data_IF_027876943850
#
_entry.id   IF_027876943850
#
_cell.length_a   1.000
_cell.length_b   1.000
_cell.length_c   1.000
_cell.angle_alpha   90.00
_cell.angle_beta   90.00
_cell.angle_gamma   90.00
#
_symmetry.space_group_name_H-M   'P 1'
#
loop_
_entity.id
_entity.type
_entity.pdbx_description
1 polymer ?
#
# COMPACT_ATOMS: atom_id res chain seq x y z
N UNK A 1 105.88 -6.50 12.73
CA UNK A 1 105.84 -5.47 13.78
C UNK A 1 104.31 -4.72 13.96
N UNK A 2 104.26 -4.97 14.98
CA UNK A 2 102.80 -4.38 15.45
C UNK A 2 102.43 -2.86 15.21
N UNK A 3 100.64 -2.82 14.86
CA UNK A 3 100.25 -1.70 15.50
C UNK A 3 98.83 -1.62 15.42
N UNK A 4 98.22 -2.26 16.84
CA UNK A 4 96.93 -2.41 17.25
C UNK A 4 95.90 -0.95 16.87
N UNK A 5 94.56 -1.31 16.86
CA UNK A 5 93.32 -0.33 16.28
C UNK A 5 93.39 0.55 17.42
N UNK A 6 93.16 2.07 17.03
CA UNK A 6 92.51 2.46 17.91
C UNK A 6 91.27 2.09 18.60
N UNK A 7 90.70 2.75 20.27
CA UNK A 7 89.74 2.81 20.60
C UNK A 7 88.18 2.79 20.23
N UNK A 8 87.29 2.46 20.75
CA UNK A 8 86.02 3.09 20.24
C UNK A 8 85.54 4.77 21.17
N UNK A 9 84.61 5.34 20.63
CA UNK A 9 84.14 6.69 21.35
C UNK A 9 83.22 6.03 22.29
N UNK A 10 82.92 7.03 23.79
CA UNK A 10 82.35 6.71 24.34
C UNK A 10 80.59 7.36 24.07
N UNK A 11 79.19 7.04 24.40
CA UNK A 11 77.94 7.39 24.22
C UNK A 11 77.75 8.80 24.62
N UNK A 12 77.37 9.76 23.79
CA UNK A 12 76.87 11.01 24.15
C UNK A 12 75.82 10.83 24.54
N UNK A 13 75.63 12.20 25.19
CA UNK A 13 73.92 11.82 26.46
C UNK A 13 73.04 12.54 25.46
N UNK A 14 71.69 12.40 26.01
CA UNK A 14 70.48 12.35 25.45
C UNK A 14 70.04 14.17 25.38
N UNK A 15 69.54 14.50 24.25
CA UNK A 15 68.91 15.52 24.00
C UNK A 15 67.91 16.36 24.73
N UNK A 16 67.62 17.80 25.21
CA UNK A 16 66.98 18.35 26.11
C UNK A 16 65.51 18.46 25.13
N UNK A 17 63.97 18.88 25.99
CA UNK A 17 62.52 18.52 25.45
C UNK A 17 62.64 19.78 24.86
N UNK A 18 61.51 19.88 23.73
CA UNK A 18 61.06 21.38 23.55
C UNK A 18 60.50 22.56 24.03
N UNK A 19 60.57 23.79 24.29
CA UNK A 19 59.24 24.50 24.45
C UNK A 19 57.87 25.05 24.08
N UNK A 20 57.63 25.53 25.15
CA UNK A 20 55.84 25.55 25.24
C UNK A 20 55.17 26.55 24.38
N UNK A 21 54.08 26.69 23.40
CA UNK A 21 53.50 27.77 22.92
C UNK A 21 53.22 28.89 23.20
N UNK A 22 52.96 30.00 22.73
CA UNK A 22 52.79 31.46 23.36
C UNK A 22 51.14 31.71 23.46
N UNK A 23 51.23 32.25 24.56
CA UNK A 23 49.44 32.90 24.33
C UNK A 23 48.76 34.00 23.74
N UNK A 24 47.70 33.83 23.51
CA UNK A 24 46.96 34.66 22.41
C UNK A 24 45.60 35.21 22.91
N UNK A 25 45.48 36.34 23.09
CA UNK A 25 44.70 37.76 23.60
C UNK A 25 43.31 37.25 23.53
N UNK A 26 42.48 37.93 24.17
CA UNK A 26 40.95 38.00 23.78
C UNK A 26 40.62 38.65 23.16
N UNK A 27 39.18 37.97 22.36
CA UNK A 27 38.38 38.84 21.41
C UNK A 27 37.17 39.26 21.97
N UNK A 28 36.07 39.76 21.27
CA UNK A 28 34.59 39.77 22.29
C UNK A 28 33.80 38.87 21.96
N UNK A 29 33.14 38.67 23.05
CA UNK A 29 32.18 37.11 23.33
C UNK A 29 31.35 37.12 22.11
N UNK A 30 30.78 36.11 21.68
CA UNK A 30 29.64 35.87 20.63
C UNK A 30 28.41 35.85 21.77
N UNK A 31 26.96 36.21 20.85
CA UNK A 31 25.73 36.01 20.96
C UNK A 31 25.55 34.93 21.77
N UNK A 32 24.94 34.63 22.94
CA UNK A 32 24.26 33.29 23.50
C UNK A 32 23.09 32.39 22.11
N UNK A 33 23.33 30.88 22.11
CA UNK A 33 22.56 30.20 21.55
C UNK A 33 20.78 29.91 21.98
N UNK A 34 20.02 29.63 21.25
CA UNK A 34 18.56 29.30 21.66
C UNK A 34 18.83 28.12 22.46
N UNK A 35 17.78 28.24 23.64
CA UNK A 35 17.60 27.15 24.82
C UNK A 35 17.32 25.89 23.90
N UNK A 36 18.92 25.05 24.66
CA UNK A 36 18.62 23.07 23.91
C UNK A 36 18.62 22.84 25.61
N UNK A 37 17.68 22.07 26.05
CA UNK A 37 17.19 20.97 26.99
C UNK A 37 18.88 20.41 27.55
N UNK A 38 19.59 20.42 28.25
CA UNK A 38 20.27 19.38 28.83
C UNK A 38 19.94 17.97 28.70
N UNK A 39 21.08 16.68 28.24
CA UNK A 39 20.46 15.59 28.67
C UNK A 39 19.74 15.11 30.19
N UNK A 40 19.09 14.40 30.45
CA UNK A 40 18.78 13.89 31.79
C UNK A 40 20.14 13.37 32.35
N UNK A 41 19.93 13.70 33.81
CA UNK A 41 20.66 12.43 34.63
C UNK A 41 20.34 11.09 34.58
N UNK A 42 21.72 10.73 35.16
CA UNK A 42 21.40 8.57 34.86
C UNK A 42 21.06 8.26 36.35
N UNK A 43 20.50 7.35 36.31
CA UNK A 43 19.51 6.48 37.09
C UNK A 43 20.18 6.10 38.11
N UNK A 44 20.11 5.79 39.77
CA UNK A 44 20.12 5.57 41.20
C UNK A 44 20.60 4.05 40.90
N UNK A 45 21.53 3.47 41.88
CA UNK A 45 22.10 2.30 41.78
C UNK A 45 20.86 1.29 42.02
N UNK A 46 20.75 0.45 41.49
CA UNK A 46 19.58 -0.15 41.93
C UNK A 46 19.98 -1.61 42.63
N UNK A 47 19.50 -1.37 44.03
CA UNK A 47 19.56 -2.42 44.97
C UNK A 47 19.05 -3.69 44.89
N UNK A 48 19.66 -5.27 44.81
CA UNK A 48 18.98 -6.46 44.60
C UNK A 48 17.82 -6.77 45.60
N UNK A 49 16.83 -6.50 45.01
CA UNK A 49 15.64 -7.03 45.43
C UNK A 49 15.97 -8.86 46.12
N UNK A 50 15.43 -9.84 46.66
CA UNK A 50 15.31 -11.18 46.56
C UNK A 50 14.53 -11.37 45.28
N UNK A 51 14.72 -12.76 44.27
CA UNK A 51 13.82 -13.51 43.46
C UNK A 51 12.68 -13.74 43.98
N UNK A 52 12.16 -13.79 43.06
CA UNK A 52 10.62 -14.59 43.00
C UNK A 52 10.53 -15.78 43.36
N UNK A 53 9.88 -16.72 43.93
CA UNK A 53 9.62 -17.96 44.37
C UNK A 53 8.82 -18.59 42.84
N UNK A 54 9.83 -20.11 43.03
CA UNK A 54 9.21 -20.91 41.99
C UNK A 54 7.64 -21.06 41.64
N UNK A 55 7.48 -21.32 40.04
CA UNK A 55 5.89 -21.77 40.29
C UNK A 55 5.61 -23.21 40.55
N UNK A 56 4.64 -23.55 41.16
CA UNK A 56 3.61 -24.82 41.06
C UNK A 56 4.03 -25.98 40.29
N UNK A 57 4.94 -26.69 40.45
CA UNK A 57 4.78 -28.07 39.37
C UNK A 57 3.15 -28.36 39.35
N UNK A 58 3.22 -28.20 37.68
CA UNK A 58 2.17 -28.44 36.93
C UNK A 58 2.92 -29.67 35.62
N UNK A 59 2.64 -31.05 35.87
CA UNK A 59 2.58 -32.15 35.20
C UNK A 59 2.66 -31.21 34.16
N UNK A 60 3.62 -31.69 32.82
CA UNK A 60 3.44 -31.02 31.32
C UNK A 60 2.62 -32.49 30.30
N UNK A 61 1.82 -31.48 29.86
CA UNK A 61 1.48 -32.46 28.84
C UNK A 61 2.12 -34.00 27.73
N UNK A 62 0.78 -35.28 28.28
CA UNK A 62 2.02 -36.57 27.66
C UNK A 62 2.72 -36.27 26.02
N UNK A 63 3.41 -36.96 25.88
CA UNK A 63 4.46 -37.17 24.45
C UNK A 63 3.42 -37.34 23.23
N UNK A 64 3.92 -37.04 22.34
CA UNK A 64 2.83 -37.44 21.19
C UNK A 64 3.26 -38.96 20.77
N UNK A 65 2.20 -39.57 20.31
CA UNK A 65 2.41 -40.80 20.10
C UNK A 65 3.52 -41.12 18.81
N UNK A 66 4.11 -42.37 18.50
CA UNK A 66 5.21 -42.49 17.19
C UNK A 66 4.28 -42.67 16.30
N UNK A 67 5.07 -42.34 15.09
CA UNK A 67 5.09 -42.03 13.33
C UNK A 67 3.91 -43.67 13.00
N UNK A 68 2.80 -44.05 13.13
CA UNK A 68 2.25 -45.27 12.62
C UNK A 68 2.25 -45.08 10.99
N UNK A 69 2.82 -46.26 10.43
CA UNK A 69 3.50 -46.37 9.23
C UNK A 69 1.99 -46.31 8.53
N UNK A 70 2.08 -45.87 7.36
CA UNK A 70 0.75 -45.73 6.72
C UNK A 70 1.53 -46.53 5.66
N UNK A 71 1.00 -47.61 5.48
CA UNK A 71 0.82 -48.69 3.97
C UNK A 71 0.54 -47.87 3.05
N UNK A 72 0.73 -48.66 1.92
CA UNK A 72 0.41 -48.00 0.13
C UNK A 72 -1.14 -48.09 0.37
N UNK A 73 -1.44 -46.53 -0.71
CA UNK A 73 -2.97 -46.74 -1.12
C UNK A 73 -3.17 -48.38 -1.23
N UNK A 74 -4.85 -48.66 -1.23
CA UNK A 74 -5.32 -49.43 -2.22
C UNK A 74 -5.23 -48.73 -4.02
N UNK A 75 -5.23 -49.87 -4.59
CA UNK A 75 -5.89 -49.53 -6.23
C UNK A 75 -7.22 -48.67 -6.72
N UNK A 76 -7.28 -48.21 -7.44
CA UNK A 76 -8.61 -47.92 -7.99
C UNK A 76 -9.43 -49.35 -8.65
N UNK A 77 -10.86 -49.35 -8.28
CA UNK A 77 -11.61 -50.01 -8.80
C UNK A 77 -12.41 -49.62 -10.15
N UNK A 78 -13.10 -50.30 -10.93
CA UNK A 78 -13.47 -49.75 -12.54
C UNK A 78 -15.11 -49.16 -12.60
N UNK A 79 -15.60 -48.48 -12.76
CA UNK A 79 -16.48 -48.12 -13.87
C UNK A 79 -17.87 -48.54 -13.05
N UNK A 80 -18.56 -47.11 -12.87
CA UNK A 80 -19.87 -46.79 -13.02
C UNK A 80 -20.30 -45.58 -14.21
N UNK A 81 -21.48 -45.91 -14.44
CA UNK A 81 -21.59 -44.80 -15.41
C UNK A 81 -22.33 -43.82 -15.19
N UNK A 82 -22.55 -42.62 -15.87
CA UNK A 82 -22.85 -40.90 -15.10
C UNK A 82 -24.39 -41.26 -15.63
N UNK A 83 -25.44 -40.61 -14.91
CA UNK A 83 -27.18 -40.31 -15.14
C UNK A 83 -27.39 -39.08 -15.99
N UNK A 84 -28.48 -39.35 -17.01
CA UNK A 84 -28.77 -38.79 -17.56
C UNK A 84 -29.16 -37.13 -17.46
N UNK A 85 -29.08 -36.26 -18.75
CA UNK A 85 -28.84 -34.69 -18.69
C UNK A 85 -30.14 -34.37 -19.03
N UNK A 86 -30.20 -33.04 -17.76
CA UNK A 86 -31.24 -31.85 -17.50
C UNK A 86 -30.55 -30.85 -18.40
N UNK A 87 -32.21 -30.12 -19.03
CA UNK A 87 -32.53 -29.11 -20.63
C UNK A 87 -32.05 -28.01 -19.62
N UNK A 88 -31.34 -27.40 -20.39
CA UNK A 88 -31.12 -25.82 -20.19
C UNK A 88 -32.29 -24.97 -19.87
N UNK A 89 -32.34 -24.07 -19.12
CA UNK A 89 -32.93 -22.89 -18.52
C UNK A 89 -33.76 -22.10 -19.38
N UNK A 90 -35.34 -21.40 -19.95
CA UNK A 90 -35.91 -21.46 -20.87
C UNK A 90 -35.33 -19.39 -21.40
N UNK A 91 -35.07 -18.88 -22.10
CA UNK A 91 -34.78 -17.17 -22.52
C UNK A 91 -35.43 -16.57 -21.94
N UNK A 92 -35.56 -15.17 -21.49
CA UNK A 92 -36.30 -14.16 -21.74
C UNK A 92 -37.11 -13.58 -22.48
N UNK A 93 -38.19 -13.06 -22.51
CA UNK A 93 -39.12 -12.57 -24.19
C UNK A 93 -38.60 -10.95 -24.21
N UNK A 94 -38.47 -11.03 -25.26
CA UNK A 94 -38.13 -9.79 -26.32
C UNK A 94 -39.31 -8.97 -26.99
N UNK A 95 -39.05 -7.88 -26.76
CA UNK A 95 -40.02 -6.53 -27.59
C UNK A 95 -41.06 -6.24 -27.71
N UNK A 96 -41.25 -5.39 -27.49
CA UNK A 96 -41.14 -4.03 -28.54
C UNK A 96 -42.04 -3.01 -28.30
N UNK A 97 -41.94 -1.52 -28.51
CA UNK A 97 -42.06 -0.61 -28.55
C UNK A 97 -43.62 -0.37 -29.19
N UNK A 98 -44.15 0.77 -28.87
CA UNK A 98 -45.19 1.00 -29.85
C UNK A 98 -46.89 1.94 -29.04
N UNK A 99 -47.44 2.77 -28.39
CA UNK A 99 -47.50 4.10 -28.75
C UNK A 99 -49.05 3.96 -29.57
N UNK A 100 -49.87 4.41 -28.69
CA UNK A 100 -51.06 5.78 -28.68
C UNK A 100 -51.79 5.29 -29.21
N UNK A 101 -53.60 5.79 -29.08
CA UNK A 101 -54.19 5.70 -29.57
C UNK A 101 -55.72 5.29 -29.10
N UNK A 102 -56.93 5.30 -28.64
CA UNK A 102 -57.72 6.41 -28.11
C UNK A 102 -59.34 5.50 -28.25
N UNK A 103 -60.29 6.07 -27.46
CA UNK A 103 -61.94 5.59 -27.73
C UNK A 103 -62.86 5.05 -26.92
N UNK A 104 -63.53 5.59 -25.92
CA UNK A 104 -64.74 4.82 -24.81
C UNK A 104 -65.63 4.42 -26.25
N UNK A 105 -66.97 4.07 -25.67
CA UNK A 105 -67.06 3.65 -24.57
C UNK A 105 -68.76 2.38 -24.30
N UNK A 106 -68.93 2.41 -22.95
CA UNK A 106 -70.19 1.55 -22.05
C UNK A 106 -69.94 0.65 -21.87
N UNK A 107 -70.16 0.28 -20.69
CA UNK A 107 -70.75 -1.09 -19.89
C UNK A 107 -70.46 -1.60 -18.16
N UNK A 108 -71.97 -0.51 -17.96
CA UNK A 108 -71.88 -0.30 -16.65
C UNK A 108 -71.73 -2.06 -15.22
N UNK A 109 -71.36 -1.86 -14.46
CA UNK A 109 -71.87 -2.31 -12.76
C UNK A 109 -71.39 -2.31 -12.02
N UNK A 110 -71.40 -1.88 -10.79
CA UNK A 110 -70.99 -2.37 -9.47
C UNK A 110 -69.75 -2.34 -8.68
N UNK A 111 -69.47 -1.17 -8.12
CA UNK A 111 -69.20 -1.32 -6.68
C UNK A 111 -67.86 -2.06 -6.18
N UNK A 112 -67.11 -1.61 -5.50
CA UNK A 112 -66.74 -1.19 -4.49
C UNK A 112 -65.63 -0.13 -4.15
N UNK A 113 -65.60 0.93 -3.23
CA UNK A 113 -64.93 1.71 -3.01
C UNK A 113 -63.69 1.30 -1.89
N UNK A 114 -62.50 1.58 -2.70
CA UNK A 114 -61.79 1.36 -1.56
C UNK A 114 -60.49 2.39 -1.48
N UNK A 115 -60.32 3.01 0.24
CA UNK A 115 -59.66 4.38 -0.08
C UNK A 115 -58.35 4.56 -0.67
N UNK A 116 -57.69 5.42 -0.76
CA UNK A 116 -56.33 5.94 -1.85
C UNK A 116 -55.72 5.49 -1.22
N UNK A 117 -54.55 4.75 -2.25
CA UNK A 117 -53.36 4.30 -2.30
C UNK A 117 -52.08 5.86 -2.31
N UNK A 118 -52.43 6.33 -0.59
CA UNK A 118 -51.09 6.96 -0.31
C UNK A 118 -49.72 6.75 -1.04
N UNK A 119 -49.50 7.42 -2.17
CA UNK A 119 -48.08 7.46 -2.88
C UNK A 119 -46.64 7.07 -1.50
N UNK A 120 -45.93 6.04 -1.28
CA UNK A 120 -45.03 6.36 -0.21
C UNK A 120 -44.32 7.63 0.05
N UNK A 121 -44.98 8.17 1.31
CA UNK A 121 -44.12 9.18 1.84
C UNK A 121 -42.51 8.92 1.32
N UNK A 122 -41.99 9.70 0.84
CA UNK A 122 -40.35 9.98 0.70
C UNK A 122 -40.28 10.45 1.71
N UNK A 123 -39.40 9.02 2.42
CA UNK A 123 -38.75 9.06 3.54
C UNK A 123 -38.11 10.19 4.19
N UNK A 124 -38.33 11.11 4.91
CA UNK A 124 -37.69 12.77 5.17
C UNK A 124 -36.77 12.39 6.21
N UNK A 125 -36.31 10.89 6.42
CA UNK A 125 -35.38 10.94 7.26
C UNK A 125 -33.65 10.99 6.73
N UNK A 126 -32.69 11.47 7.62
CA UNK A 126 -31.48 11.09 6.63
C UNK A 126 -30.86 9.63 6.85
N UNK A 127 -30.37 9.67 5.81
CA UNK A 127 -30.40 8.17 5.50
C UNK A 127 -29.29 7.86 6.04
N UNK A 128 -29.20 6.37 6.35
CA UNK A 128 -27.84 5.63 6.90
C UNK A 128 -27.09 4.32 5.87
N UNK A 129 -25.62 5.27 5.95
CA UNK A 129 -25.15 4.80 5.02
C UNK A 129 -23.91 3.69 5.09
N UNK A 130 -25.20 2.56 5.29
CA UNK A 130 -24.43 1.31 5.43
C UNK A 130 -24.04 0.64 4.30
N UNK A 131 -23.18 -0.27 4.25
CA UNK A 131 -22.98 -1.22 3.05
C UNK A 131 -23.76 -2.47 3.11
N UNK A 132 -24.85 -2.33 1.97
CA UNK A 132 -26.08 -3.38 2.46
C UNK A 132 -25.52 -4.72 1.77
N UNK A 133 -25.91 -5.91 3.09
CA UNK A 133 -25.44 -7.13 2.04
C UNK A 133 -26.65 -7.76 1.69
N UNK A 134 -26.37 -7.90 0.32
CA UNK A 134 -27.40 -8.83 -0.71
C UNK A 134 -28.13 -9.68 -0.47
N UNK A 135 -27.45 -10.77 0.00
CA UNK A 135 -27.77 -11.80 0.51
C UNK A 135 -27.43 -12.52 1.53
N UNK A 136 -27.54 -13.31 2.34
CA UNK A 136 -27.25 -13.40 3.79
C UNK A 136 -26.00 -15.42 3.31
N UNK A 137 -25.12 -15.30 3.67
CA UNK A 137 -24.12 -16.64 3.33
C UNK A 137 -24.32 -17.26 4.26
N UNK A 138 -24.20 -18.90 3.61
CA UNK A 138 -24.01 -19.73 4.77
C UNK A 138 -23.38 -19.97 5.52
N UNK A 139 -23.65 -20.38 6.96
CA UNK A 139 -22.87 -19.56 7.92
C UNK A 139 -22.73 -18.17 8.64
N UNK A 140 -23.53 -17.07 7.94
CA UNK A 140 -23.57 -16.46 8.28
C UNK A 140 -24.07 -15.83 9.47
N UNK A 141 -24.01 -14.61 10.43
CA UNK A 141 -25.02 -14.18 11.53
C UNK A 141 -26.53 -13.71 10.75
N UNK A 142 -26.34 -13.13 9.50
CA UNK A 142 -27.68 -12.84 9.02
C UNK A 142 -28.51 -13.79 7.93
N UNK A 143 -28.03 -15.14 7.96
CA UNK A 143 -28.61 -16.41 7.87
C UNK A 143 -28.79 -16.63 8.90
N UNK A 144 -28.47 -17.00 10.14
CA UNK A 144 -28.79 -17.20 11.62
C UNK A 144 -30.20 -16.56 12.02
N UNK A 145 -29.91 -15.49 11.64
CA UNK A 145 -30.90 -14.23 12.22
C UNK A 145 -32.46 -14.31 11.60
N UNK A 146 -32.30 -14.74 10.12
CA UNK A 146 -33.39 -14.87 9.07
C UNK A 146 -34.34 -16.18 9.45
N UNK A 147 -33.12 -17.24 9.68
CA UNK A 147 -33.80 -18.86 10.24
C UNK A 147 -34.25 -19.07 11.56
N UNK A 148 -34.01 -18.47 12.67
CA UNK A 148 -34.00 -18.56 14.20
C UNK A 148 -34.60 -16.82 14.65
N UNK A 149 -34.36 -15.91 13.71
CA UNK A 149 -35.22 -15.05 14.24
C UNK A 149 -36.96 -14.99 14.39
N UNK A 150 -37.52 -14.54 15.57
CA UNK A 150 -38.84 -13.94 15.13
C UNK A 150 -39.14 -12.67 14.40
N UNK A 151 -40.22 -12.45 13.15
CA UNK A 151 -40.24 -11.47 12.58
C UNK A 151 -40.28 -10.23 13.36
N UNK A 152 -39.02 -9.17 12.97
CA UNK A 152 -38.51 -8.21 13.48
C UNK A 152 -39.86 -7.23 13.34
N UNK A 153 -40.63 -7.10 14.56
CA UNK A 153 -41.34 -6.20 14.48
C UNK A 153 -40.98 -5.34 15.74
N UNK A 154 -40.48 -4.03 15.60
CA UNK A 154 -39.78 -3.45 16.82
C UNK A 154 -41.11 -2.81 17.63
N UNK A 155 -41.90 -3.48 18.55
CA UNK A 155 -43.04 -2.47 19.31
C UNK A 155 -42.06 -1.81 20.36
N UNK A 156 -40.73 -2.10 20.21
CA UNK A 156 -39.62 -0.73 21.50
C UNK A 156 -38.87 0.11 20.67
N UNK A 157 -39.41 0.49 19.70
CA UNK A 157 -38.92 1.92 18.97
C UNK A 157 -39.92 2.45 18.60
N UNK A 158 -40.01 4.08 18.84
CA UNK A 158 -41.34 4.80 18.37
C UNK A 158 -40.76 5.34 17.79
N UNK A 159 -41.33 4.81 15.96
CA UNK A 159 -41.10 5.15 15.07
C UNK A 159 -41.21 6.98 14.62
N UNK A 160 -42.12 7.59 15.51
CA UNK A 160 -42.44 8.73 15.45
C UNK A 160 -41.08 9.92 15.87
N UNK A 161 -41.27 9.16 17.35
CA UNK A 161 -39.54 9.69 17.77
C UNK A 161 -38.70 9.89 16.56
N UNK A 162 -38.06 8.47 16.32
CA UNK A 162 -37.19 8.42 15.35
C UNK A 162 -37.26 9.22 14.05
N UNK A 163 -38.81 9.55 13.69
CA UNK A 163 -38.68 10.57 12.51
C UNK A 163 -38.59 11.87 12.55
N UNK A 164 -39.25 12.32 14.02
CA UNK A 164 -38.94 13.87 15.00
C UNK A 164 -37.16 13.88 14.61
N UNK A 165 -36.40 12.98 15.67
CA UNK A 165 -35.02 13.56 15.63
C UNK A 165 -33.96 13.12 14.80
N UNK A 166 -34.45 12.88 13.47
CA UNK A 166 -33.78 11.84 12.15
C UNK A 166 -34.51 12.61 11.03
N UNK A 167 -35.21 14.01 10.99
CA UNK A 167 -35.75 13.87 9.92
C UNK A 167 -34.49 14.94 9.56
N UNK A 168 -34.64 14.79 8.09
CA UNK A 168 -33.73 15.92 7.29
C UNK A 168 -34.17 16.95 7.10
N UNK A 169 -34.06 18.41 7.27
CA UNK A 169 -34.83 19.67 7.48
C UNK A 169 -35.07 19.85 6.34
N UNK A 170 -36.67 19.76 6.17
CA UNK A 170 -37.16 20.57 5.42
C UNK A 170 -38.02 21.88 6.01
N UNK A 171 -37.45 22.81 5.34
CA UNK A 171 -38.69 23.96 6.22
C UNK A 171 -39.64 24.14 5.66
N UNK A 172 -40.80 23.98 6.62
CA UNK A 172 -41.86 24.20 6.01
C UNK A 172 -42.50 25.58 5.90
N UNK A 173 -43.47 25.45 4.96
CA UNK A 173 -43.96 27.26 4.23
C UNK A 173 -44.62 27.16 5.82
N UNK A 174 -44.14 28.59 6.29
CA UNK A 174 -45.25 28.90 7.63
C UNK A 174 -46.19 29.13 7.21
N UNK A 175 -47.23 28.77 7.91
CA UNK A 175 -49.10 29.18 8.09
C UNK A 175 -48.78 30.37 9.26
N UNK A 176 -49.34 31.64 8.57
CA UNK A 176 -49.30 32.90 9.62
C UNK A 176 -50.32 32.93 11.03
N UNK A 177 -49.65 33.28 12.26
CA UNK A 177 -50.71 33.82 13.18
C UNK A 177 -49.84 34.01 14.66
N UNK A 178 -49.01 35.26 14.75
CA UNK A 178 -49.31 36.25 15.97
C UNK A 178 -48.39 36.28 16.88
N UNK A 179 -47.40 37.10 16.62
CA UNK A 179 -47.27 37.85 18.70
C UNK A 179 -46.14 37.51 19.16
N UNK A 180 -44.25 38.19 19.18
CA UNK A 180 -43.84 39.17 19.21
C UNK A 180 -43.21 39.43 19.71
N UNK A 181 -41.93 40.12 19.67
CA UNK A 181 -40.37 40.41 20.29
C UNK A 181 -39.52 40.35 19.62
N UNK A 182 -38.75 41.46 18.81
CA UNK A 182 -37.93 41.52 19.11
C UNK A 182 -36.29 41.05 18.95
N UNK A 183 -35.61 41.10 17.38
CA UNK A 183 -34.08 40.91 17.28
C UNK A 183 -33.42 40.25 17.75
N UNK A 184 -32.95 39.93 16.36
CA UNK A 184 -31.44 39.69 16.51
C UNK A 184 -31.38 39.77 14.42
N UNK A 185 -31.03 40.54 13.59
CA UNK A 185 -31.06 40.41 12.35
C UNK A 185 -29.46 39.10 12.49
N UNK A 186 -29.46 38.17 11.47
CA UNK A 186 -28.40 37.64 10.84
C UNK A 186 -28.77 37.27 9.59
N UNK A 187 -28.09 37.93 8.45
CA UNK A 187 -28.91 37.60 7.24
C UNK A 187 -29.23 35.68 6.94
N UNK A 188 -30.65 35.80 6.54
CA UNK A 188 -30.64 34.14 5.66
C UNK A 188 -29.71 34.18 4.81
N UNK A 189 -29.02 33.35 4.40
CA UNK A 189 -28.15 33.10 3.92
C UNK A 189 -29.16 31.64 3.59
N UNK A 190 -29.65 32.00 2.16
CA UNK A 190 -30.29 30.58 1.54
C UNK A 190 -29.73 29.31 2.38
N UNK A 191 -31.09 28.65 2.46
CA UNK A 191 -30.78 27.37 2.99
C UNK A 191 -30.24 26.49 2.14
N UNK A 192 -28.89 25.86 1.81
CA UNK A 192 -28.44 25.22 0.50
C UNK A 192 -29.09 23.68 1.49
N UNK A 193 -29.68 23.38 0.21
CA UNK A 193 -29.77 21.98 0.09
C UNK A 193 -28.48 21.02 -0.02
N UNK A 194 -28.35 20.31 0.78
CA UNK A 194 -27.06 18.89 1.64
C UNK A 194 -27.68 18.05 0.96
N UNK A 195 -27.20 17.01 0.08
CA UNK A 195 -27.49 15.97 -0.74
C UNK A 195 -26.57 14.68 0.14
N UNK A 196 -25.40 15.35 -0.07
CA UNK A 196 -23.75 14.53 0.91
C UNK A 196 -24.02 14.45 2.13
N UNK A 197 -23.37 13.29 2.70
CA UNK A 197 -23.67 13.26 4.50
C UNK A 197 -22.54 14.85 4.84
N UNK A 198 -23.27 15.11 5.48
CA UNK A 198 -22.16 16.49 6.09
C UNK A 198 -21.08 16.06 6.22
N UNK A 199 -20.62 14.70 7.13
CA UNK A 199 -19.29 14.83 7.55
C UNK A 199 -18.36 15.01 5.97
N UNK A 200 -18.63 14.06 5.24
CA UNK A 200 -18.13 14.10 3.61
C UNK A 200 -17.95 15.28 3.05
N UNK A 201 -19.37 16.19 3.31
CA UNK A 201 -19.21 17.61 2.22
C UNK A 201 -18.25 18.31 3.14
N UNK A 202 -18.14 18.20 4.83
CA UNK A 202 -17.31 19.16 5.05
C UNK A 202 -15.84 19.00 4.77
N UNK A 203 -15.41 17.86 4.79
CA UNK A 203 -13.97 17.34 4.29
C UNK A 203 -13.79 17.63 3.07
N UNK A 204 -14.63 17.42 1.98
CA UNK A 204 -14.30 18.31 0.57
C UNK A 204 -13.92 19.59 1.10
N UNK A 205 -15.40 20.32 1.43
CA UNK A 205 -14.81 21.59 1.33
C UNK A 205 -13.67 22.51 2.28
N UNK A 206 -13.26 21.72 3.00
CA UNK A 206 -12.12 21.22 3.61
C UNK A 206 -10.49 21.17 2.24
N UNK A 207 -10.26 20.75 1.97
CA UNK A 207 -9.82 20.35 0.89
C UNK A 207 -9.64 21.33 -0.03
N UNK A 208 -11.22 21.55 -0.40
CA UNK A 208 -11.11 22.52 -1.44
C UNK A 208 -10.35 23.70 -0.55
N UNK A 209 -10.27 24.09 0.49
CA UNK A 209 -9.83 25.16 0.65
C UNK A 209 -8.35 25.50 0.52
N UNK A 210 -7.68 24.28 0.00
CA UNK A 210 -6.57 23.74 -0.57
C UNK A 210 -6.00 24.35 -1.47
N UNK A 211 -7.08 23.55 -2.50
CA UNK A 211 -6.79 23.47 -3.68
C UNK A 211 -6.74 25.17 -3.94
N UNK A 212 -5.57 25.47 -4.92
CA UNK A 212 -5.38 26.79 -5.30
C UNK A 212 -5.96 27.12 -6.54
N UNK A 213 -6.42 26.41 -7.37
CA UNK A 213 -6.82 26.49 -8.60
C UNK A 213 -7.79 26.42 -9.18
N UNK A 214 -8.97 27.13 -10.06
CA UNK A 214 -10.26 26.16 -10.16
C UNK A 214 -9.98 25.57 -10.88
N UNK A 215 -11.28 24.18 -9.98
CA UNK A 215 -11.39 23.13 -10.93
C UNK A 215 -11.81 22.82 -12.13
N UNK A 216 -12.44 23.71 -13.06
CA UNK A 216 -12.38 23.61 -14.52
C UNK A 216 -10.91 23.57 -15.26
N UNK A 217 -10.12 24.35 -14.41
CA UNK A 217 -8.35 24.56 -15.09
C UNK A 217 -7.51 23.40 -14.73
N UNK A 218 -7.90 22.73 -13.39
CA UNK A 218 -7.59 21.31 -13.51
C UNK A 218 -7.94 20.23 -13.94
N UNK A 219 -9.31 20.20 -14.16
CA UNK A 219 -9.86 19.28 -15.37
C UNK A 219 -9.14 19.14 -16.63
N UNK A 220 -9.09 20.46 -17.01
CA UNK A 220 -8.18 20.85 -18.42
C UNK A 220 -6.92 20.25 -18.45
N UNK A 221 -6.57 20.36 -17.25
CA UNK A 221 -4.52 19.89 -17.34
C UNK A 221 -5.31 18.38 -16.83
N UNK A 222 -5.73 17.74 -16.62
CA UNK A 222 -5.84 15.80 -16.44
C UNK A 222 -6.33 15.40 -17.57
N UNK A 223 -7.10 16.35 -18.69
CA UNK A 223 -7.58 15.98 -20.03
C UNK A 223 -6.67 16.53 -21.30
N UNK A 224 -5.89 17.25 -20.69
CA UNK A 224 -4.32 17.50 -21.57
C UNK A 224 -3.18 16.97 -21.04
N UNK A 225 -3.64 15.64 -19.96
CA UNK A 225 -2.56 15.07 -19.19
C UNK A 225 -1.19 15.63 -19.13
N UNK A 226 -1.63 17.09 -18.19
CA UNK A 226 -0.12 18.38 -18.41
C UNK A 226 0.76 18.10 -16.82
N UNK A 227 1.72 17.20 -17.09
CA UNK A 227 2.69 16.55 -15.40
C UNK A 227 3.29 18.24 -14.97
N UNK A 228 3.48 19.55 -16.03
CA UNK A 228 3.77 20.88 -15.17
C UNK A 228 3.02 21.42 -14.92
N UNK A 229 1.74 20.99 -14.36
CA UNK A 229 0.44 21.82 -13.96
C UNK A 229 0.47 21.44 -12.78
N UNK A 230 0.30 19.62 -12.52
CA UNK A 230 -0.39 18.93 -11.69
C UNK A 230 0.92 18.24 -11.58
N UNK A 231 0.84 17.83 -10.13
CA UNK A 231 2.20 16.73 -9.90
C UNK A 231 1.22 15.62 -9.36
N UNK A 232 1.35 14.21 -8.95
CA UNK A 232 1.28 13.17 -8.41
C UNK A 232 0.78 13.53 -7.07
N UNK A 233 0.89 14.02 -6.00
CA UNK A 233 0.00 14.40 -5.22
C UNK A 233 -1.33 15.12 -4.80
N UNK A 234 -1.36 15.91 -6.59
CA UNK A 234 -2.37 16.97 -6.33
C UNK A 234 -3.41 15.75 -7.32
N UNK A 235 -2.89 15.17 -8.47
CA UNK A 235 -3.67 13.84 -8.53
C UNK A 235 -4.76 13.05 -7.77
N UNK A 236 -3.62 12.70 -6.61
CA UNK A 236 -4.25 11.56 -5.19
C UNK A 236 -4.87 12.64 -4.83
N UNK A 237 -5.01 13.39 -4.66
CA UNK A 237 -5.94 14.17 -3.64
C UNK A 237 -7.16 14.29 -4.85
N UNK A 238 -7.12 14.68 -5.61
CA UNK A 238 -8.55 14.97 -6.66
C UNK A 238 -9.06 13.61 -6.84
N UNK A 239 -8.86 12.11 -6.41
CA UNK A 239 -9.01 10.83 -6.75
C UNK A 239 -9.75 11.07 -5.36
N UNK A 240 -8.95 11.13 -4.00
CA UNK A 240 -9.73 11.14 -2.87
C UNK A 240 -10.89 11.95 -3.08
N UNK A 241 -11.20 12.76 -3.50
CA UNK A 241 -12.44 13.64 -3.56
C UNK A 241 -13.62 13.24 -4.52
N UNK A 242 -13.00 12.40 -5.63
CA UNK A 242 -14.22 12.07 -6.62
C UNK A 242 -15.13 11.80 -5.58
N UNK A 243 -16.48 12.18 -6.50
CA UNK A 243 -17.74 11.35 -6.32
C UNK A 243 -17.94 9.79 -6.13
N UNK A 244 -18.61 9.06 -5.41
CA UNK A 244 -18.66 7.80 -5.68
C UNK A 244 -20.05 7.57 -6.35
N UNK A 245 -20.56 6.43 -6.73
CA UNK A 245 -21.40 6.10 -7.44
C UNK A 245 -22.56 6.23 -7.37
N UNK A 246 -23.09 5.94 -6.03
CA UNK A 246 -23.97 6.26 -4.95
C UNK A 246 -24.43 7.48 -5.03
N UNK A 247 -23.06 8.36 -4.73
CA UNK A 247 -23.26 10.00 -4.79
C UNK A 247 -23.91 10.48 -5.96
N UNK A 248 -22.72 9.84 -7.31
CA UNK A 248 -23.12 10.48 -8.69
C UNK A 248 -24.67 10.37 -8.88
N UNK A 249 -25.45 8.90 -8.32
CA UNK A 249 -26.95 8.87 -8.72
C UNK A 249 -27.78 9.52 -7.86
N UNK A 250 -27.25 9.49 -7.14
CA UNK A 250 -27.96 10.95 -5.59
C UNK A 250 -28.30 11.95 -6.18
N UNK A 251 -27.00 12.73 -6.78
CA UNK A 251 -26.90 14.14 -7.99
C UNK A 251 -27.48 13.92 -8.74
N UNK A 252 -27.78 13.06 -9.55
CA UNK A 252 -28.45 12.72 -10.79
C UNK A 252 -30.33 12.65 -10.28
N UNK A 253 -30.42 12.46 -9.73
CA UNK A 253 -31.89 12.23 -9.09
C UNK A 253 -32.52 13.61 -8.62
N UNK A 254 -31.51 14.23 -8.04
CA UNK A 254 -32.13 15.33 -7.25
C UNK A 254 -32.86 16.33 -8.85
N UNK A 255 -34.19 17.01 -8.85
CA UNK A 255 -34.84 17.43 -9.13
C UNK A 255 -35.10 18.86 -9.15
N UNK A 256 -34.51 19.36 -8.60
CA UNK A 256 -34.89 20.96 -7.51
C UNK A 256 -33.85 21.46 -8.36
N UNK A 257 -33.54 22.57 -7.93
CA UNK A 257 -32.42 23.74 -8.02
C UNK A 257 -30.94 23.40 -7.68
N UNK A 258 -30.24 23.08 -8.72
CA UNK A 258 -28.58 23.01 -8.44
C UNK A 258 -28.11 23.45 -7.65
N UNK A 259 -28.46 24.99 -8.33
CA UNK A 259 -27.48 26.35 -7.69
C UNK A 259 -28.02 26.45 -6.35
N UNK A 260 -28.91 25.77 -5.90
CA UNK A 260 -29.17 25.96 -4.18
C UNK A 260 -28.47 24.97 -3.22
N UNK A 261 -27.34 23.84 -3.98
CA UNK A 261 -26.88 23.05 -3.62
C UNK A 261 -25.41 23.33 -2.71
N UNK A 262 -25.64 22.62 -1.81
CA UNK A 262 -24.17 22.75 -1.21
C UNK A 262 -22.54 22.72 -1.64
N UNK A 263 -21.85 23.81 -1.29
CA UNK A 263 -20.41 23.79 -2.27
C UNK A 263 -19.92 22.09 -2.74
N UNK A 264 -19.73 21.44 -2.18
CA UNK A 264 -19.79 19.91 -2.19
C UNK A 264 -20.24 19.62 -3.11
N UNK A 265 -21.93 19.89 -3.52
CA UNK A 265 -22.69 19.15 -4.56
C UNK A 265 -22.31 19.77 -5.89
N UNK A 266 -22.24 20.79 -5.87
CA UNK A 266 -21.52 21.88 -6.86
C UNK A 266 -20.05 21.25 -6.77
N UNK A 267 -18.87 20.80 -7.08
CA UNK A 267 -18.11 20.44 -7.21
C UNK A 267 -17.90 19.34 -7.41
N UNK A 268 -19.34 18.27 -6.92
CA UNK A 268 -19.28 17.17 -7.72
C UNK A 268 -19.88 17.50 -8.90
N UNK A 269 -20.63 18.29 -8.69
CA UNK A 269 -21.13 18.21 -10.32
C UNK A 269 -20.39 18.65 -11.34
N UNK A 270 -19.11 19.22 -11.26
CA UNK A 270 -18.32 19.52 -12.33
C UNK A 270 -17.48 18.66 -12.35
N UNK A 271 -17.01 18.02 -11.53
CA UNK A 271 -16.35 16.79 -11.82
C UNK A 271 -17.21 15.79 -12.68
N UNK A 272 -18.26 15.28 -12.32
CA UNK A 272 -18.89 14.84 -13.40
C UNK A 272 -19.18 15.07 -14.61
N UNK A 273 -19.30 16.47 -14.90
CA UNK A 273 -19.04 17.20 -16.76
C UNK A 273 -17.81 16.07 -17.16
N UNK A 274 -16.87 15.54 -16.62
CA UNK A 274 -15.99 14.35 -16.96
C UNK A 274 -16.47 13.07 -17.00
N UNK A 275 -16.34 12.49 -17.88
CA UNK A 275 -16.55 10.83 -17.78
C UNK A 275 -15.75 9.99 -17.25
N UNK A 276 -16.03 9.46 -16.41
CA UNK A 276 -14.95 8.05 -15.54
C UNK A 276 -14.12 9.05 -15.25
N UNK A 277 -14.35 10.71 -14.56
CA UNK A 277 -13.05 11.24 -13.70
C UNK A 277 -12.40 10.53 -13.23
N UNK A 278 -12.28 9.72 -12.35
CA UNK A 278 -11.71 8.93 -11.42
C UNK A 278 -10.78 8.06 -12.20
N UNK A 279 -11.39 7.31 -13.49
CA UNK A 279 -10.41 6.71 -13.74
C UNK A 279 -9.09 7.07 -14.65
N UNK A 280 -9.64 8.44 -15.57
CA UNK A 280 -9.04 9.44 -15.96
C UNK A 280 -7.74 10.31 -15.32
N UNK A 281 -8.23 10.49 -14.16
CA UNK A 281 -7.19 11.00 -12.99
C UNK A 281 -6.03 9.88 -12.65
N UNK A 282 -6.69 8.93 -12.40
CA UNK A 282 -5.63 7.11 -11.98
C UNK A 282 -4.73 7.18 -13.21
N UNK A 283 -5.32 7.26 -14.37
CA UNK A 283 -4.46 7.65 -15.28
C UNK A 283 -4.02 8.08 -15.69
N UNK A 284 -3.98 9.40 -15.48
CA UNK A 284 -2.77 10.55 -15.42
C UNK A 284 -1.84 10.64 -14.46
N UNK A 285 -2.15 10.29 -13.07
CA UNK A 285 -1.52 9.73 -12.20
C UNK A 285 -0.24 8.85 -12.30
N UNK A 286 -0.83 7.83 -12.84
CA UNK A 286 0.01 6.47 -13.41
C UNK A 286 1.14 6.95 -14.65
N UNK A 287 0.53 7.73 -15.28
CA UNK A 287 2.06 8.32 -16.55
C UNK A 287 2.95 9.21 -15.53
N UNK A 288 2.56 10.28 -14.62
CA UNK A 288 3.30 10.55 -14.10
C UNK A 288 4.49 10.01 -13.78
N UNK A 289 3.92 9.20 -12.80
CA UNK A 289 5.11 8.03 -12.12
C UNK A 289 5.51 6.83 -13.30
N UNK A 290 4.91 6.57 -14.51
CA UNK A 290 5.25 5.70 -15.28
C UNK A 290 7.25 5.83 -15.61
N UNK A 291 7.68 6.88 -16.26
CA UNK A 291 8.80 6.24 -16.70
C UNK A 291 9.93 6.77 -15.16
N UNK A 292 9.93 6.78 -13.99
CA UNK A 292 10.63 6.82 -12.89
C UNK A 292 10.50 5.42 -12.52
N UNK A 293 9.29 5.01 -12.06
CA UNK A 293 8.94 3.75 -12.20
C UNK A 293 9.65 2.45 -13.11
N UNK A 294 9.28 2.45 -14.14
CA UNK A 294 9.68 1.86 -15.50
C UNK A 294 11.71 1.58 -14.93
N UNK A 295 12.28 2.79 -14.99
CA UNK A 295 13.54 3.36 -14.81
C UNK A 295 14.62 2.44 -13.70
N UNK A 296 13.68 2.58 -12.21
CA UNK A 296 14.02 1.99 -11.02
C UNK A 296 13.80 0.69 -11.38
N UNK A 297 12.84 0.30 -11.38
CA UNK A 297 12.69 -1.57 -11.90
C UNK A 297 13.43 -2.00 -12.83
N UNK A 298 13.94 -1.22 -14.22
CA UNK A 298 14.90 -1.98 -15.04
C UNK A 298 16.04 -1.73 -14.32
N UNK A 299 16.80 -0.46 -13.57
CA UNK A 299 17.74 -0.56 -12.67
C UNK A 299 18.24 -1.46 -11.35
N UNK A 300 17.24 -1.80 -10.91
CA UNK A 300 16.62 -3.27 -10.03
C UNK A 300 17.07 -4.50 -10.73
N UNK A 301 16.33 -4.39 -11.82
CA UNK A 301 16.32 -6.19 -12.38
C UNK A 301 18.08 -6.32 -13.15
N UNK A 302 18.79 -5.45 -13.63
CA UNK A 302 19.95 -5.17 -14.44
C UNK A 302 20.93 -5.18 -13.26
N UNK A 303 20.80 -4.87 -11.82
CA UNK A 303 22.03 -5.16 -11.05
C UNK A 303 22.03 -6.85 -11.03
N UNK A 304 20.78 -7.35 -10.17
CA UNK A 304 20.24 -8.92 -10.33
C UNK A 304 21.50 -9.24 -11.19
N UNK A 305 20.70 -9.32 -12.74
CA UNK A 305 21.14 -9.84 -13.93
C UNK A 305 22.77 -9.88 -13.80
N UNK A 306 23.22 -8.72 -13.53
CA UNK A 306 25.14 -8.47 -13.67
C UNK A 306 25.76 -8.98 -12.71
N UNK A 307 24.84 -9.07 -11.37
CA UNK A 307 25.91 -9.92 -10.36
C UNK A 307 25.67 -11.42 -10.68
N UNK A 308 24.37 -12.13 -10.55
CA UNK A 308 24.27 -13.45 -11.27
C UNK A 308 25.32 -14.18 -12.33
N UNK A 309 25.49 -12.62 -13.46
CA UNK A 309 26.33 -12.95 -14.65
C UNK A 309 28.08 -12.89 -14.23
N UNK A 310 27.89 -12.08 -13.45
CA UNK A 310 29.78 -11.60 -12.85
C UNK A 310 30.28 -13.10 -11.92
N UNK A 311 28.99 -13.29 -10.81
CA UNK A 311 29.26 -14.81 -10.31
C UNK A 311 29.10 -15.66 -11.06
N UNK A 312 28.57 -16.08 -11.97
CA UNK A 312 28.68 -17.25 -12.94
C UNK A 312 30.40 -17.07 -13.61
N UNK A 313 30.72 -16.03 -14.75
CA UNK A 313 31.88 -15.92 -15.15
C UNK A 313 33.16 -15.08 -14.46
N UNK A 314 33.28 -15.20 -13.06
CA UNK A 314 34.10 -14.51 -12.82
C UNK A 314 35.20 -16.15 -12.55
N UNK A 315 36.68 -16.07 -13.04
CA UNK A 315 37.52 -16.67 -13.19
C UNK A 315 37.89 -17.04 -12.12
N UNK A 316 38.23 -15.98 -11.28
CA UNK A 316 38.82 -15.89 -10.54
C UNK A 316 37.91 -16.67 -8.89
N UNK A 317 36.88 -16.42 -9.16
CA UNK A 317 36.41 -16.65 -7.92
C UNK A 317 35.87 -18.16 -8.49
N UNK A 318 35.97 -18.53 -9.49
CA UNK A 318 36.22 -19.96 -9.65
C UNK A 318 37.78 -20.84 -8.89
N UNK A 319 38.45 -20.42 -9.35
CA UNK A 319 39.91 -20.43 -9.09
C UNK A 319 40.04 -20.64 -7.05
N UNK A 320 39.45 -19.61 -6.41
CA UNK A 320 39.48 -19.12 -5.49
C UNK A 320 38.65 -20.64 -4.79
N UNK A 321 37.21 -20.82 -5.23
CA UNK A 321 36.72 -21.86 -5.18
C UNK A 321 37.04 -23.29 -4.69
N UNK A 322 37.79 -23.33 -6.00
CA UNK A 322 39.00 -24.98 -6.01
C UNK A 322 39.92 -24.65 -5.12
N UNK A 323 40.55 -23.80 -4.63
CA UNK A 323 41.21 -23.78 -3.86
C UNK A 323 40.88 -24.12 -1.92
N UNK A 324 39.75 -23.39 -1.91
CA UNK A 324 38.74 -23.71 -0.44
C UNK A 324 38.42 -25.28 -0.61
N UNK A 325 37.74 -26.03 -1.57
CA UNK A 325 37.62 -27.03 -1.87
C UNK A 325 38.73 -27.99 -1.47
N UNK A 326 39.87 -28.12 -1.74
CA UNK A 326 41.09 -28.64 -1.94
C UNK A 326 41.63 -28.39 0.02
N UNK A 327 41.67 -27.19 0.73
CA UNK A 327 41.63 -27.15 1.67
C UNK A 327 40.90 -27.69 2.24
N UNK A 328 39.97 -27.63 2.41
CA UNK A 328 38.33 -28.35 2.77
C UNK A 328 38.47 -30.02 2.45
N UNK A 329 38.82 -30.36 1.69
CA UNK A 329 39.18 -31.94 1.78
C UNK A 329 40.57 -32.24 2.34
N UNK A 330 41.35 -31.43 2.47
CA UNK A 330 42.94 -31.56 3.03
C UNK A 330 42.34 -32.04 4.54
N UNK A 331 42.14 -31.12 5.46
CA UNK A 331 41.09 -30.93 6.68
C UNK A 331 40.46 -32.22 6.94
N UNK A 332 39.45 -32.36 5.86
CA UNK A 332 38.26 -32.96 6.66
C UNK A 332 39.30 -34.70 6.22
N UNK A 333 40.03 -34.95 5.70
CA UNK A 333 40.40 -36.21 5.24
C UNK A 333 40.33 -37.35 6.56
N UNK A 334 39.56 -38.40 6.25
CA UNK A 334 39.11 -39.59 7.07
C UNK A 334 38.14 -39.32 7.84
N UNK A 335 37.33 -38.19 7.31
CA UNK A 335 35.97 -38.12 8.03
C UNK A 335 34.98 -37.94 6.83
N UNK A 336 34.03 -38.02 7.41
CA UNK A 336 32.69 -38.72 6.46
C UNK A 336 32.35 -37.32 6.05
N UNK A 337 33.21 -36.13 5.90
CA UNK A 337 33.13 -34.51 5.47
C UNK A 337 34.34 -34.72 4.31
N UNK A 338 35.11 -35.33 4.25
CA UNK A 338 36.48 -35.38 3.25
C UNK A 338 35.77 -36.20 2.03
N UNK A 339 36.89 -35.87 0.77
CA UNK A 339 37.06 -36.16 -0.89
C UNK A 339 34.89 -35.54 -0.97
N UNK A 340 34.75 -33.90 -0.88
CA UNK A 340 33.68 -33.60 -1.01
C UNK A 340 33.86 -33.20 -2.93
N UNK A 341 32.62 -33.09 -3.56
CA UNK A 341 33.64 -33.14 -4.97
C UNK A 341 32.83 -31.38 -5.35
N UNK A 342 32.05 -30.63 -4.00
CA UNK A 342 31.79 -28.95 -3.80
C UNK A 342 31.43 -28.71 -2.55
N UNK A 343 31.15 -27.55 -2.36
CA UNK A 343 29.90 -27.15 -0.87
C UNK A 343 28.90 -26.21 -0.92
N UNK A 344 28.35 -26.20 -0.27
CA UNK A 344 27.12 -25.40 0.16
C UNK A 344 27.67 -24.09 0.68
N UNK A 345 27.64 -22.49 -0.57
CA UNK A 345 27.89 -20.85 -0.03
C UNK A 345 28.33 -20.68 1.46
N UNK A 346 27.40 -20.67 2.00
CA UNK A 346 27.30 -20.52 3.08
C UNK A 346 28.67 -21.17 4.22
N UNK A 347 28.94 -21.91 4.18
CA UNK A 347 30.45 -22.80 4.13
C UNK A 347 31.44 -21.81 4.21
N UNK A 348 31.34 -20.27 3.13
CA UNK A 348 32.20 -19.93 3.15
C UNK A 348 32.51 -18.95 4.48
N UNK A 349 31.45 -18.76 5.31
CA UNK A 349 31.18 -18.37 6.49
C UNK A 349 32.73 -19.02 7.45
N UNK A 350 32.38 -20.26 7.55
CA UNK A 350 33.17 -20.73 8.67
C UNK A 350 35.02 -21.17 7.92
N UNK A 351 35.44 -20.45 7.37
CA UNK A 351 36.97 -20.17 6.66
C UNK A 351 37.45 -19.08 7.98
N UNK A 352 35.90 -18.46 8.48
CA UNK A 352 36.90 -17.69 9.60
C UNK A 352 36.74 -18.45 10.82
N UNK A 353 35.97 -19.36 11.14
CA UNK A 353 35.87 -19.97 12.27
C UNK A 353 36.65 -20.85 12.68
N UNK A 354 37.45 -21.44 11.62
CA UNK A 354 38.50 -22.90 11.66
C UNK A 354 39.98 -21.87 11.78
N UNK A 355 40.22 -22.34 12.73
CA UNK A 355 41.30 -21.76 13.64
C UNK A 355 42.85 -22.75 13.66
N UNK A 356 43.92 -22.36 13.24
CA UNK A 356 45.03 -23.66 13.56
C UNK A 356 45.96 -23.31 15.03
N UNK A 357 46.19 -24.15 15.11
CA UNK A 357 46.64 -24.66 16.76
C UNK A 357 47.12 -23.86 17.60
N UNK A 358 48.19 -22.55 16.75
CA UNK A 358 48.29 -21.38 17.92
C UNK A 358 47.23 -20.25 18.04
N UNK A 359 45.66 -20.60 17.80
CA UNK A 359 44.97 -19.55 17.76
C UNK A 359 45.05 -18.29 16.74
N UNK A 360 46.46 -18.11 16.13
CA UNK A 360 46.87 -16.68 15.82
C UNK A 360 46.06 -16.41 14.51
N UNK A 361 46.05 -17.70 13.63
CA UNK A 361 45.36 -17.75 12.19
C UNK A 361 44.45 -18.35 12.03
N UNK A 362 43.40 -18.17 11.31
CA UNK A 362 42.08 -18.31 10.92
C UNK A 362 42.30 -19.20 9.57
N UNK A 363 41.83 -20.19 9.07
CA UNK A 363 41.74 -21.27 7.40
C UNK A 363 41.58 -19.28 6.92
N UNK A 364 41.31 -18.60 6.58
CA UNK A 364 40.63 -17.64 6.04
C UNK A 364 42.11 -16.84 5.91
N UNK A 365 42.54 -16.52 6.61
CA UNK A 365 44.23 -15.45 6.74
C UNK A 365 45.26 -16.75 6.11
N UNK A 366 45.14 -18.23 5.96
CA UNK A 366 46.03 -18.79 5.31
C UNK A 366 45.86 -18.83 3.88
N UNK A 367 44.60 -18.99 3.48
CA UNK A 367 44.09 -18.94 2.18
C UNK A 367 44.42 -17.81 1.86
N UNK A 368 44.75 -16.67 2.50
CA UNK A 368 44.67 -14.97 1.70
C UNK A 368 46.36 -14.89 1.45
N UNK A 369 47.27 -15.64 2.67
CA UNK A 369 48.66 -15.62 2.74
C UNK A 369 49.34 -16.57 1.18
N UNK A 370 48.41 -17.97 1.17
CA UNK A 370 49.01 -18.21 0.04
C UNK A 370 48.64 -18.08 -1.64
N UNK A 371 47.09 -17.37 -1.46
CA UNK A 371 47.29 -16.46 -2.61
C UNK A 371 47.85 -15.19 -2.66
N UNK A 372 48.10 -14.53 -2.14
CA UNK A 372 49.50 -13.34 -1.87
C UNK A 372 50.88 -14.24 -2.83
N UNK A 373 50.88 -15.20 -2.05
CA UNK A 373 52.62 -15.87 -2.15
C UNK A 373 52.44 -16.76 -4.08
N UNK A 374 51.64 -16.89 -4.13
CA UNK A 374 50.94 -18.00 -5.27
C UNK A 374 50.41 -17.24 -6.38
N UNK A 375 49.61 -16.73 -5.81
CA UNK A 375 48.33 -16.15 -7.30
C UNK A 375 47.81 -15.13 -7.04
N UNK A 376 48.76 -14.05 -6.56
CA UNK A 376 47.85 -12.26 -6.30
C UNK A 376 46.97 -12.03 -7.18
N UNK A 377 46.99 -12.15 -8.21
CA UNK A 377 45.93 -11.63 -9.14
C UNK A 377 44.71 -12.36 -9.12
N UNK A 378 44.83 -13.19 -7.97
CA UNK A 378 42.95 -13.87 -7.49
C UNK A 378 42.64 -12.84 -6.29
N UNK A 379 43.71 -11.70 -5.26
CA UNK A 379 42.95 -11.09 -4.33
C UNK A 379 42.08 -10.05 -4.85
N UNK A 380 42.01 -9.58 -6.11
CA UNK A 380 41.24 -8.41 -6.63
C UNK A 380 40.31 -9.05 -6.91
N UNK A 381 39.67 -10.46 -7.10
CA UNK A 381 38.31 -10.80 -7.66
C UNK A 381 37.16 -10.14 -7.14
N UNK A 382 37.21 -9.33 -5.59
CA UNK A 382 35.61 -9.22 -5.84
C UNK A 382 36.06 -7.97 -6.58
N UNK A 383 36.75 -7.20 -7.38
CA UNK A 383 36.22 -6.30 -8.85
C UNK A 383 35.57 -7.14 -9.76
N UNK A 384 35.38 -7.74 -9.54
CA UNK A 384 34.49 -8.84 -10.83
C UNK A 384 33.08 -9.12 -10.40
N UNK A 385 33.03 -8.32 -9.41
CA UNK A 385 31.70 -8.74 -8.26
C UNK A 385 31.26 -7.38 -8.09
N UNK A 386 30.97 -6.41 -9.15
CA UNK A 386 30.63 -4.57 -8.32
C UNK A 386 29.00 -4.67 -8.15
N UNK A 387 28.32 -5.53 -9.40
CA UNK A 387 26.86 -5.24 -8.44
C UNK A 387 26.33 -6.45 -7.42
N UNK A 388 27.48 -7.53 -7.31
CA UNK A 388 26.95 -8.10 -6.14
C UNK A 388 26.54 -7.50 -4.82
N UNK A 389 27.23 -6.40 -4.28
CA UNK A 389 27.11 -5.28 -2.92
C UNK A 389 25.06 -4.96 -2.85
N UNK A 390 25.07 -4.22 -4.34
CA UNK A 390 24.19 -3.81 -4.39
C UNK A 390 22.95 -4.47 -4.86
N UNK A 391 23.03 -6.13 -5.31
CA UNK A 391 22.16 -6.99 -5.47
C UNK A 391 21.64 -7.68 -3.79
N UNK A 392 22.52 -7.69 -3.29
CA UNK A 392 21.97 -7.76 -1.59
C UNK A 392 20.75 -7.22 -1.12
N UNK A 393 20.61 -6.11 -1.58
CA UNK A 393 19.26 -4.92 -1.25
C UNK A 393 18.50 -4.65 -1.73
N UNK A 394 17.93 -5.70 -2.85
CA UNK A 394 17.23 -5.97 -3.63
C UNK A 394 16.11 -7.28 -2.99
N UNK A 395 15.18 -6.71 -2.84
CA UNK A 395 13.88 -8.30 -2.51
C UNK A 395 13.15 -8.58 -3.51
N UNK A 396 13.51 -9.55 -4.20
CA UNK A 396 12.88 -10.31 -5.75
C UNK A 396 11.04 -10.40 -5.24
N UNK A 397 10.97 -10.39 -4.31
CA UNK A 397 9.41 -10.31 -4.23
C UNK A 397 8.67 -8.70 -4.41
N UNK A 398 9.48 -7.90 -3.92
CA UNK A 398 9.08 -6.35 -4.28
C UNK A 398 9.50 -6.31 -5.94
N UNK A 399 10.75 -6.67 -6.15
CA UNK A 399 10.09 -7.02 -7.57
C UNK A 399 9.40 -7.05 -8.12
N UNK A 400 9.35 -8.11 -7.67
CA UNK A 400 7.92 -8.78 -8.46
C UNK A 400 6.29 -8.09 -8.03
N UNK A 401 6.00 -7.50 -7.20
CA UNK A 401 5.00 -6.94 -6.86
C UNK A 401 4.94 -5.58 -7.62
N UNK A 402 6.16 -4.61 -7.80
CA UNK A 402 6.71 -4.01 -8.74
C UNK A 402 6.19 -4.19 -10.33
N UNK A 403 6.65 -5.17 -10.82
CA UNK A 403 6.49 -5.85 -12.45
C UNK A 403 5.08 -5.58 -12.47
N UNK A 404 4.09 -6.30 -11.74
CA UNK A 404 2.49 -6.29 -11.43
C UNK A 404 1.86 -5.38 -11.41
N UNK A 405 2.46 -4.14 -10.59
CA UNK A 405 2.01 -2.80 -10.26
C UNK A 405 2.07 -2.07 -11.80
N UNK A 406 3.04 -2.44 -12.49
CA UNK A 406 3.32 -1.83 -13.72
C UNK A 406 2.77 -2.41 -14.63
N UNK A 407 2.10 -3.54 -14.89
CA UNK A 407 1.52 -4.47 -15.69
C UNK A 407 0.31 -3.86 -15.73
N UNK A 408 -0.15 -4.19 -14.54
CA UNK A 408 -1.61 -3.73 -14.03
C UNK A 408 -2.20 -2.08 -14.59
N UNK A 409 -1.20 -1.29 -13.95
CA UNK A 409 -0.91 0.10 -14.55
C UNK A 409 -1.69 0.34 -15.94
N UNK A 410 -0.86 -0.52 -17.05
CA UNK A 410 -0.86 -0.44 -18.17
C UNK A 410 -2.03 -0.95 -19.04
N UNK A 411 -2.11 -2.04 -18.45
CA UNK A 411 -4.04 -2.63 -18.44
C UNK A 411 -5.02 -1.94 -18.03
N UNK A 412 -5.08 -0.90 -17.23
CA UNK A 412 -6.17 0.06 -16.60
C UNK A 412 -5.69 1.29 -17.55
N UNK A 413 -4.75 1.86 -18.30
CA UNK A 413 -4.28 2.78 -19.13
C UNK A 413 -5.34 2.16 -20.24
N UNK A 414 -4.89 1.21 -21.08
CA UNK A 414 -5.38 0.39 -22.17
C UNK A 414 -7.16 0.34 -22.32
N UNK A 415 -7.77 0.14 -21.10
CA UNK A 415 -9.01 -0.01 -20.41
C UNK A 415 -9.71 1.46 -20.99
N UNK A 416 -9.11 2.27 -20.02
CA UNK A 416 -9.45 4.15 -20.30
C UNK A 416 -9.29 4.45 -21.67
N UNK A 417 -8.05 4.34 -22.69
CA UNK A 417 -8.21 4.17 -23.78
C UNK A 417 -9.63 3.93 -25.16
N UNK A 418 -10.09 2.78 -24.99
CA UNK A 418 -11.12 1.97 -25.57
C UNK A 418 -12.37 2.77 -24.69
N UNK A 419 -12.21 2.82 -23.51
CA UNK A 419 -13.77 3.71 -22.98
C UNK A 419 -13.60 4.87 -23.42
N UNK A 420 -12.56 5.53 -23.68
CA UNK A 420 -12.88 7.31 -23.98
C UNK A 420 -13.28 7.48 -25.24
N UNK A 421 -12.48 6.80 -25.82
CA UNK A 421 -13.61 6.56 -27.69
C UNK A 421 -14.65 6.98 -27.85
N UNK A 422 -15.57 6.80 -26.85
CA UNK A 422 -17.57 6.74 -26.46
C UNK A 422 -17.49 8.11 -25.94
N UNK A 423 -16.38 8.73 -25.45
CA UNK A 423 -17.11 9.90 -24.62
C UNK A 423 -17.36 11.26 -25.52
N UNK A 424 -17.03 11.40 -26.64
CA UNK A 424 -17.30 12.88 -27.81
C UNK A 424 -16.14 13.67 -27.37
N UNK A 425 -16.54 14.85 -27.64
CA UNK A 425 -15.51 16.06 -27.49
C UNK A 425 -14.71 16.32 -26.12
N UNK A 426 -15.48 16.33 -25.24
CA UNK A 426 -14.89 15.99 -24.11
C UNK A 426 -12.91 15.51 -23.70
N UNK A 427 -13.34 14.15 -24.32
CA UNK A 427 -11.66 13.59 -23.83
C UNK A 427 -11.19 12.83 -25.26
N UNK A 428 -11.35 13.77 -26.19
CA UNK A 428 -10.57 13.78 -27.46
C UNK A 428 -8.96 14.24 -27.66
N UNK A 429 -8.67 15.40 -27.09
CA UNK A 429 -7.79 15.75 -26.38
C UNK A 429 -6.83 14.41 -25.64
N UNK A 430 -7.39 13.90 -24.63
CA UNK A 430 -7.29 13.08 -23.34
C UNK A 430 -6.80 11.45 -24.50
N UNK A 431 -7.59 10.87 -25.16
CA UNK A 431 -7.00 9.77 -26.51
C UNK A 431 -6.21 10.42 -27.15
N UNK A 432 -6.31 11.34 -27.54
CA UNK A 432 -4.82 11.64 -28.86
C UNK A 432 -3.71 11.08 -27.91
N UNK A 433 -3.69 11.88 -26.94
CA UNK A 433 -2.33 11.66 -26.04
C UNK A 433 -1.72 10.71 -25.91
N UNK A 434 -3.42 9.59 -24.95
CA UNK A 434 -3.02 8.05 -24.49
C UNK A 434 -2.59 7.75 -25.38
N UNK A 435 -2.47 7.54 -26.46
CA UNK A 435 -2.89 6.99 -28.02
C UNK A 435 -1.02 6.87 -28.44
N UNK A 436 -0.43 8.11 -28.35
CA UNK A 436 0.88 8.66 -28.07
C UNK A 436 1.69 7.94 -27.19
N UNK A 437 1.21 7.84 -26.16
CA UNK A 437 1.81 7.36 -24.63
C UNK A 437 1.88 5.42 -24.60
#
# INVERSE_FOLDING_TARGET
>A
MSRAPPPPPFPGAPPPPPPPPPGGGRGPPAPPPPGGRGPPPPPPPGGRGPPPPPPPGGRGPPPPPPPGGRGPPPPPFPGAPPPPGGAPPPPPPLGSKGANVGVDPRGRGRGYARPGAVAPRRSSLKPLHWSKVTRALQGSLWEELQRHGEPQIAPEFDVSELEKLFSANVPKPTDSSKSGGRRKSAGSKPDKVHLIDLRRANNTEIMLTKVKMPLPDMMAAVLAMDESVLDVDQVENLIKFCPTKEEMELLKAYTGDKDNLGKCEQFFLELMKVPRVESKLRVFAFKIQFQSQVTEFRKSLNTVNSACEEVRKSYKLKDIMKKILFLGNTLNQGTARGSAVGFKLDSLLKLTDTRATNNKMTLMHYLCKVLAERSPGLLDFHKDLVSLEGSTKIQLKSLAEEMQAITKGLEKVKQELAASENDGPVSEVFCKLLQLY
#
